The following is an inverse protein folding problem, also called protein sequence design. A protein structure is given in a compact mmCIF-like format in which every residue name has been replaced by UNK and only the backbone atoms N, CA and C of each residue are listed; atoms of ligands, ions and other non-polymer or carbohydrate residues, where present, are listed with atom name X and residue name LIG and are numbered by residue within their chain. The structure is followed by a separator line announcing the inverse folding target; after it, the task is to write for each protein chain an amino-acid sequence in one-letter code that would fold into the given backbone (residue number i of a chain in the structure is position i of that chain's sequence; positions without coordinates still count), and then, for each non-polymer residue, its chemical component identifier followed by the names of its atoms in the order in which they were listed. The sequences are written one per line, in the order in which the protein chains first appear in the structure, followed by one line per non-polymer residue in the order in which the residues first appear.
data_IF_316593724252
#
_entry.id   IF_316593724252
#
_cell.length_a   1.000
_cell.length_b   1.000
_cell.length_c   1.000
_cell.angle_alpha   90.00
_cell.angle_beta   90.00
_cell.angle_gamma   90.00
#
_symmetry.space_group_name_H-M   'P 1'
#
loop_
_entity.id
_entity.type
_entity.pdbx_description
1 polymer ?
#
# COMPACT_ATOMS: atom_id res chain seq x y z
N UNK A 1 -41.58 18.25 -12.61
CA UNK A 1 -41.56 17.73 -11.00
C UNK A 1 -41.82 16.81 -10.61
N UNK A 2 -42.76 15.85 -11.64
CA UNK A 2 -42.97 14.62 -11.06
C UNK A 2 -41.66 13.53 -10.84
N UNK A 3 -40.49 13.44 -11.59
CA UNK A 3 -39.71 12.85 -11.85
C UNK A 3 -38.52 12.42 -10.42
N UNK A 4 -38.33 13.74 -10.28
CA UNK A 4 -37.52 13.57 -9.19
C UNK A 4 -38.31 13.12 -7.55
N UNK A 5 -39.36 12.93 -7.82
CA UNK A 5 -39.72 12.53 -6.11
C UNK A 5 -40.07 10.95 -6.02
N UNK A 6 -40.29 10.25 -7.42
CA UNK A 6 -39.98 8.91 -7.53
C UNK A 6 -38.85 8.54 -7.41
N UNK A 7 -37.51 9.13 -7.16
CA UNK A 7 -36.45 8.90 -7.08
C UNK A 7 -36.11 8.85 -5.37
N UNK A 8 -36.62 9.74 -5.05
CA UNK A 8 -36.46 9.67 -4.01
C UNK A 8 -37.25 8.52 -2.23
N UNK A 9 -38.51 8.49 -3.26
CA UNK A 9 -39.08 7.16 -2.50
C UNK A 9 -38.65 5.83 -2.41
N UNK A 10 -37.96 5.12 -3.81
CA UNK A 10 -37.30 4.17 -3.87
C UNK A 10 -36.06 4.23 -3.20
N UNK A 11 -35.00 4.83 -2.87
CA UNK A 11 -34.09 5.40 -2.08
C UNK A 11 -34.27 4.63 -0.94
N UNK A 12 -35.34 4.91 -0.44
CA UNK A 12 -35.38 4.70 1.36
C UNK A 12 -35.93 3.24 1.45
N UNK A 13 -37.00 2.58 0.71
CA UNK A 13 -37.13 1.32 0.32
C UNK A 13 -36.15 0.35 0.35
N UNK A 14 -35.08 0.55 -0.39
CA UNK A 14 -33.88 -0.12 -0.66
C UNK A 14 -33.36 -0.54 0.78
N UNK A 15 -32.80 0.98 1.11
CA UNK A 15 -32.23 1.07 2.33
C UNK A 15 -32.93 0.28 3.78
N UNK A 16 -34.43 0.22 3.88
CA UNK A 16 -34.95 0.11 4.59
C UNK A 16 -35.20 -1.90 4.62
N UNK A 17 -35.23 -2.44 3.31
CA UNK A 17 -35.22 -3.33 2.98
C UNK A 17 -33.55 -4.22 3.30
N UNK A 18 -32.83 -3.47 3.14
CA UNK A 18 -31.21 -3.98 3.15
C UNK A 18 -31.21 -3.85 4.99
N UNK A 19 -31.04 -2.85 6.04
CA UNK A 19 -31.36 -3.10 7.09
C UNK A 19 -32.08 -4.57 7.79
N UNK A 20 -33.42 -4.33 7.29
CA UNK A 20 -34.34 -5.36 7.44
C UNK A 20 -34.09 -6.83 7.44
N UNK A 21 -33.08 -7.00 6.39
CA UNK A 21 -32.72 -7.90 5.58
C UNK A 21 -30.81 -8.81 6.06
N UNK A 22 -30.37 -7.48 7.05
CA UNK A 22 -28.71 -8.26 7.74
C UNK A 22 -29.21 -8.68 8.51
N UNK A 23 -30.31 -8.69 9.42
CA UNK A 23 -30.39 -9.62 11.12
C UNK A 23 -30.82 -11.32 11.02
N UNK A 24 -30.56 -11.96 9.79
CA UNK A 24 -30.95 -13.41 9.62
C UNK A 24 -30.51 -14.16 8.48
N UNK A 25 -29.68 -14.48 8.57
CA UNK A 25 -28.64 -16.00 7.86
C UNK A 25 -28.92 -15.73 6.37
N UNK A 26 -28.18 -15.20 5.80
CA UNK A 26 -28.08 -15.03 4.42
C UNK A 26 -26.40 -15.82 3.93
N UNK A 27 -26.20 -16.45 3.04
CA UNK A 27 -25.34 -16.77 2.54
C UNK A 27 -24.17 -15.58 2.53
N UNK A 28 -23.28 -15.49 2.51
CA UNK A 28 -21.87 -14.66 2.29
C UNK A 28 -22.19 -13.64 0.53
N UNK A 29 -22.30 -14.67 -0.47
CA UNK A 29 -22.61 -13.99 -1.90
C UNK A 29 -23.88 -13.79 -1.82
N UNK A 30 -25.01 -13.58 -1.22
CA UNK A 30 -26.16 -13.34 -1.11
C UNK A 30 -26.45 -11.87 -0.35
N UNK A 31 -25.40 -11.95 0.45
CA UNK A 31 -25.22 -10.11 1.21
C UNK A 31 -24.21 -9.26 0.46
N UNK A 32 -23.34 -9.98 -0.34
CA UNK A 32 -22.12 -9.32 -1.08
C UNK A 32 -23.05 -8.56 -2.40
N UNK A 33 -24.38 -9.41 -3.03
CA UNK A 33 -25.19 -8.87 -4.02
C UNK A 33 -25.74 -7.89 -3.60
N UNK A 34 -26.42 -8.23 -2.25
CA UNK A 34 -27.29 -7.12 -2.19
C UNK A 34 -26.60 -5.54 -1.18
N UNK A 35 -25.21 -5.74 -1.16
CA UNK A 35 -24.20 -4.67 -0.95
C UNK A 35 -24.41 -4.01 -2.13
N UNK A 36 -23.94 -5.14 -3.26
CA UNK A 36 -23.21 -4.39 -4.77
C UNK A 36 -24.89 -3.37 -5.21
N UNK A 37 -26.14 -4.22 -5.04
CA UNK A 37 -27.22 -3.36 -5.39
C UNK A 37 -27.34 -2.13 -4.53
N UNK A 38 -27.38 -2.03 -3.62
CA UNK A 38 -27.35 -0.61 -2.88
C UNK A 38 -26.21 0.45 -3.30
N UNK A 39 -25.34 -0.44 -3.22
CA UNK A 39 -24.22 0.77 -3.78
C UNK A 39 -24.71 1.30 -5.58
N UNK A 40 -25.24 0.88 -6.15
CA UNK A 40 -25.33 0.82 -7.25
C UNK A 40 -26.52 1.97 -7.21
N UNK A 41 -27.23 2.16 -6.30
CA UNK A 41 -28.45 2.65 -5.97
C UNK A 41 -27.87 4.33 -5.59
N UNK A 42 -26.57 4.02 -4.67
CA UNK A 42 -26.21 5.37 -4.68
C UNK A 42 -25.75 6.30 -5.65
N UNK A 43 -25.49 5.44 -6.93
CA UNK A 43 -24.56 5.68 -8.65
C UNK A 43 -23.39 5.28 -8.40
N UNK A 44 -22.86 4.42 -7.71
CA UNK A 44 -21.60 3.56 -8.04
C UNK A 44 -21.99 2.67 -9.26
N UNK A 45 -20.81 2.13 -9.51
CA UNK A 45 -20.93 0.86 -10.27
C UNK A 45 -20.25 -0.15 -10.38
N UNK A 46 -20.83 -0.87 -10.00
CA UNK A 46 -20.15 -2.83 -9.74
C UNK A 46 -20.93 -3.78 -10.55
N UNK A 47 -20.10 -4.12 -12.08
CA UNK A 47 -20.39 -5.06 -12.80
C UNK A 47 -19.76 -5.74 -12.71
N UNK A 48 -20.10 -7.27 -12.74
CA UNK A 48 -19.45 -8.66 -12.96
C UNK A 48 -18.39 -8.69 -12.05
N UNK A 49 -18.71 -8.80 -10.54
CA UNK A 49 -17.82 -8.16 -9.63
C UNK A 49 -17.91 -9.29 -8.58
N UNK A 50 -17.32 -10.26 -7.92
CA UNK A 50 -17.63 -11.30 -6.34
C UNK A 50 -16.50 -11.00 -5.67
N UNK A 51 -16.55 -11.07 -4.12
CA UNK A 51 -15.38 -10.78 -3.59
C UNK A 51 -15.70 -12.31 -2.87
N UNK A 52 -14.07 -12.81 -2.97
CA UNK A 52 -13.80 -13.87 -2.64
C UNK A 52 -12.35 -14.64 -2.73
N UNK A 53 -11.93 -15.18 -1.73
CA UNK A 53 -10.34 -15.56 -1.26
C UNK A 53 -9.91 -15.99 -2.42
N UNK A 54 -8.68 -15.36 -2.71
CA UNK A 54 -7.35 -15.44 -3.70
C UNK A 54 -6.04 -15.73 -3.01
N UNK A 55 -5.22 -15.71 -4.20
CA UNK A 55 -3.75 -16.15 -3.51
C UNK A 55 -2.80 -14.50 -2.59
N UNK A 56 -4.12 -13.59 -2.40
CA UNK A 56 -3.63 -12.61 -1.81
C UNK A 56 -4.31 -12.32 -0.53
N UNK A 57 -5.09 -13.63 -0.12
CA UNK A 57 -6.61 -13.07 0.77
C UNK A 57 -7.56 -12.47 0.01
N UNK A 58 -8.30 -12.05 0.96
CA UNK A 58 -9.72 -11.92 0.16
C UNK A 58 -9.17 -10.84 -0.79
N UNK A 59 -10.30 -10.79 -1.89
CA UNK A 59 -10.01 -10.14 -3.19
C UNK A 59 -11.46 -9.75 -4.12
N UNK A 60 -11.17 -9.21 -5.52
CA UNK A 60 -12.04 -8.88 -5.67
C UNK A 60 -11.79 -10.02 -7.11
N UNK A 61 -13.21 -10.68 -7.86
CA UNK A 61 -12.74 -11.44 -8.76
C UNK A 61 -14.32 -11.26 -9.99
N UNK A 62 -14.05 -11.06 -11.49
CA UNK A 62 -14.76 -11.62 -11.92
C UNK A 62 -15.87 -12.44 -11.82
N UNK A 63 -17.13 -12.33 -12.03
CA UNK A 63 -18.12 -13.37 -11.92
C UNK A 63 -18.01 -14.09 -13.03
N UNK A 64 -17.91 -13.53 -14.32
CA UNK A 64 -17.83 -14.39 -15.84
C UNK A 64 -16.45 -13.85 -16.12
N UNK A 65 -14.99 -14.85 -16.06
CA UNK A 65 -13.50 -14.10 -16.47
C UNK A 65 -13.81 -13.30 -18.31
N UNK A 66 -14.71 -13.84 -19.25
CA UNK A 66 -14.81 -13.60 -20.17
C UNK A 66 -14.94 -12.14 -20.18
N UNK A 67 -16.16 -11.40 -19.47
CA UNK A 67 -16.30 -10.26 -19.56
C UNK A 67 -15.90 -9.24 -19.10
N UNK A 68 -16.11 -7.95 -19.46
CA UNK A 68 -15.47 -6.72 -18.73
C UNK A 68 -16.04 -6.42 -17.41
N UNK A 69 -15.18 -6.21 -16.46
CA UNK A 69 -15.19 -5.87 -15.36
C UNK A 69 -15.36 -4.04 -15.17
N UNK A 70 -16.42 -3.69 -14.31
CA UNK A 70 -16.58 -2.14 -14.21
C UNK A 70 -16.60 -2.28 -12.81
N UNK A 71 -15.81 -1.35 -12.04
CA UNK A 71 -15.92 -0.53 -11.05
C UNK A 71 -15.95 0.87 -11.28
N UNK A 72 -16.84 1.64 -9.82
CA UNK A 72 -16.31 3.19 -10.29
C UNK A 72 -17.18 3.28 -8.70
N UNK A 73 -16.27 4.49 -8.18
CA UNK A 73 -16.39 5.50 -7.21
C UNK A 73 -16.81 6.54 -7.62
N UNK A 74 -18.44 7.32 -7.67
CA UNK A 74 -17.75 8.53 -7.92
C UNK A 74 -17.44 9.52 -6.85
N UNK A 75 -17.55 10.32 -7.26
CA UNK A 75 -16.86 11.61 -6.15
C UNK A 75 -17.70 11.75 -5.00
N UNK A 76 -19.24 11.56 -5.18
CA UNK A 76 -19.63 11.51 -4.02
C UNK A 76 -20.04 11.13 -3.15
N UNK A 77 -19.09 9.39 -3.19
CA UNK A 77 -19.09 8.61 -2.68
C UNK A 77 -17.63 7.89 -2.22
N UNK A 78 -17.08 8.83 -2.50
CA UNK A 78 -15.72 9.05 -2.36
C UNK A 78 -15.33 9.58 -0.56
N UNK A 79 -14.80 9.01 0.17
CA UNK A 79 -14.87 9.30 1.61
C UNK A 79 -13.78 10.00 2.40
N UNK A 80 -13.63 10.92 2.91
CA UNK A 80 -12.47 11.61 3.45
C UNK A 80 -11.89 11.18 4.37
N UNK A 81 -10.43 10.62 4.37
CA UNK A 81 -10.05 9.96 6.30
C UNK A 81 -10.70 10.72 7.18
N UNK A 82 -10.61 12.09 7.00
CA UNK A 82 -11.18 13.12 8.10
C UNK A 82 -12.42 12.59 8.17
N UNK A 83 -13.14 12.14 7.65
CA UNK A 83 -14.64 11.95 7.58
C UNK A 83 -15.24 10.70 8.38
N UNK A 84 -14.28 9.81 8.70
CA UNK A 84 -14.64 8.69 9.55
C UNK A 84 -13.68 8.53 10.79
N UNK A 85 -14.44 7.47 11.77
CA UNK A 85 -13.75 7.44 12.55
C UNK A 85 -13.92 5.26 13.24
N UNK A 86 -13.35 5.85 14.40
CA UNK A 86 -13.94 4.22 14.94
C UNK A 86 -14.56 4.33 15.92
N UNK A 87 -15.92 3.64 15.99
CA UNK A 87 -16.93 4.12 17.32
C UNK A 87 -17.04 2.61 17.59
N UNK A 88 -17.26 2.41 18.94
CA UNK A 88 -17.23 0.58 19.42
C UNK A 88 -16.97 -0.47 18.11
N UNK A 89 -15.70 -0.57 18.26
CA UNK A 89 -15.67 -1.29 17.05
C UNK A 89 -15.89 -1.25 15.75
N UNK A 90 -16.68 -0.55 15.11
CA UNK A 90 -17.18 -0.19 13.66
C UNK A 90 -16.94 1.16 13.21
N UNK A 91 -16.61 0.89 11.58
CA UNK A 91 -16.02 2.36 11.04
C UNK A 91 -17.04 2.94 10.76
N UNK A 92 -17.57 4.17 11.35
CA UNK A 92 -18.69 4.69 10.90
C UNK A 92 -18.09 6.23 10.24
N UNK A 93 -18.93 6.98 9.32
CA UNK A 93 -18.77 8.33 8.66
C UNK A 93 -19.22 9.03 10.09
N UNK A 94 -18.64 10.50 10.39
CA UNK A 94 -18.93 11.39 11.70
C UNK A 94 -20.04 12.09 10.75
N UNK A 95 -20.14 12.76 9.86
CA UNK A 95 -21.47 12.90 9.47
C UNK A 95 -22.30 12.91 8.53
N UNK A 96 -23.11 12.53 8.47
CA UNK A 96 -23.71 11.69 7.60
C UNK A 96 -24.74 12.39 6.31
N UNK A 97 -25.02 13.86 6.91
CA UNK A 97 -25.38 14.51 6.22
C UNK A 97 -24.79 15.10 4.83
N UNK A 98 -23.31 14.95 4.39
CA UNK A 98 -22.57 14.90 3.61
C UNK A 98 -22.95 14.19 2.53
N UNK A 99 -23.66 13.07 3.04
CA UNK A 99 -23.71 11.57 1.72
C UNK A 99 -25.09 11.81 1.55
N UNK A 100 -25.70 10.96 0.14
CA UNK A 100 -26.81 10.71 0.22
C UNK A 100 -27.53 9.69 1.39
N UNK A 101 -28.45 10.42 1.23
CA UNK A 101 -29.52 9.29 2.89
C UNK A 101 -29.44 7.94 2.46
N UNK A 102 -29.21 7.54 3.68
CA UNK A 102 -28.56 5.87 4.23
C UNK A 102 -27.04 5.19 3.31
N UNK A 103 -26.20 6.23 3.23
CA UNK A 103 -25.35 6.00 2.44
C UNK A 103 -24.08 5.64 4.27
N UNK A 104 -24.10 6.52 4.92
CA UNK A 104 -23.20 6.68 6.28
C UNK A 104 -23.87 4.93 6.66
N UNK A 105 -25.06 4.37 7.01
CA UNK A 105 -25.23 3.07 7.29
C UNK A 105 -24.79 2.07 6.33
N UNK A 106 -24.92 2.30 5.03
CA UNK A 106 -23.97 1.28 4.23
C UNK A 106 -23.01 1.09 4.49
N UNK A 107 -22.30 2.19 4.39
CA UNK A 107 -21.05 2.08 4.40
C UNK A 107 -20.70 1.44 5.64
N UNK A 108 -21.21 1.35 6.91
CA UNK A 108 -20.72 1.19 8.13
C UNK A 108 -21.07 -0.70 7.83
N UNK A 109 -22.21 -0.80 7.34
CA UNK A 109 -22.09 -1.93 6.89
C UNK A 109 -21.51 -2.73 5.83
N UNK A 110 -20.55 -2.46 5.16
CA UNK A 110 -19.79 -2.82 4.56
C UNK A 110 -18.48 -2.97 4.95
N UNK A 111 -18.04 -1.99 5.77
CA UNK A 111 -17.22 -2.01 6.77
C UNK A 111 -17.08 -3.11 7.03
N UNK A 112 -17.93 -3.40 8.54
CA UNK A 112 -17.95 -4.52 9.30
C UNK A 112 -18.20 -5.73 8.49
N UNK A 113 -18.53 -6.09 7.50
CA UNK A 113 -18.68 -7.50 6.78
C UNK A 113 -17.57 -7.71 5.56
N UNK A 114 -17.12 -6.33 5.02
CA UNK A 114 -16.27 -6.60 3.80
C UNK A 114 -15.09 -6.33 3.57
N UNK A 115 -14.89 -4.76 4.70
CA UNK A 115 -13.11 -4.71 4.65
C UNK A 115 -12.84 -4.44 5.87
N UNK A 116 -13.01 -3.78 7.03
CA UNK A 116 -12.50 -3.41 8.68
C UNK A 116 -12.87 -4.83 9.17
N UNK A 117 -14.04 -5.74 9.50
CA UNK A 117 -14.36 -5.86 10.01
C UNK A 117 -14.30 -7.67 9.79
N UNK A 118 -14.16 -8.02 8.55
CA UNK A 118 -14.02 -9.38 7.72
C UNK A 118 -12.68 -10.10 8.21
N UNK A 119 -11.37 -9.11 7.77
CA UNK A 119 -10.17 -9.13 7.94
C UNK A 119 -9.53 -8.09 8.01
N UNK A 120 -9.50 -6.95 7.60
CA UNK A 120 -8.85 -6.20 7.70
C UNK A 120 -7.88 -5.69 8.95
N UNK A 121 -8.60 -5.30 10.05
CA UNK A 121 -8.28 -5.20 11.36
C UNK A 121 -7.60 -6.40 11.99
N UNK A 122 -7.83 -7.28 11.91
CA UNK A 122 -6.74 -9.16 12.22
C UNK A 122 -5.86 -8.76 11.24
N UNK A 123 -5.48 -8.85 10.03
CA UNK A 123 -4.36 -8.89 9.40
C UNK A 123 -3.35 -7.72 10.05
N UNK A 124 -3.93 -6.83 9.93
CA UNK A 124 -2.82 -5.40 10.49
C UNK A 124 -2.59 -5.52 11.78
N UNK A 125 -3.15 -6.16 12.61
CA UNK A 125 -2.69 -6.37 14.20
C UNK A 125 -2.25 -7.59 14.46
N UNK A 126 -2.38 -8.81 13.40
CA UNK A 126 -1.34 -9.72 13.39
C UNK A 126 0.18 -9.33 13.26
N UNK A 127 -0.11 -8.35 11.76
CA UNK A 127 1.92 -7.76 10.98
C UNK A 127 2.32 -6.94 11.66
N UNK A 128 1.64 -5.57 12.51
CA UNK A 128 2.06 -5.25 13.56
C UNK A 128 2.75 -5.80 15.34
N UNK A 129 1.67 -6.91 15.36
CA UNK A 129 2.63 -8.16 16.54
C UNK A 129 3.73 -8.74 15.84
N UNK A 130 3.91 -9.27 14.84
CA UNK A 130 5.00 -9.73 14.64
C UNK A 130 6.03 -8.76 14.17
N UNK A 131 6.06 -7.90 14.40
CA UNK A 131 7.17 -6.38 14.20
C UNK A 131 7.51 -6.45 15.87
N UNK A 132 6.65 -6.29 16.23
CA UNK A 132 7.01 -5.95 18.09
C UNK A 132 7.42 -7.10 18.08
N UNK A 133 7.42 -8.10 17.81
CA UNK A 133 8.09 -9.27 18.37
C UNK A 133 9.52 -9.21 18.14
N UNK A 134 10.11 -8.45 17.19
CA UNK A 134 11.54 -8.29 16.89
C UNK A 134 12.45 -8.16 17.69
N UNK A 135 13.96 -9.10 17.39
CA UNK A 135 14.98 -7.88 18.43
C UNK A 135 15.20 -6.67 18.66
N UNK A 136 15.64 -6.23 19.26
CA UNK A 136 15.70 -4.60 19.97
C UNK A 136 16.68 -4.06 18.66
N UNK A 137 18.03 -5.47 18.59
CA UNK A 137 18.96 -4.92 17.14
C UNK A 137 18.14 -4.82 16.09
N UNK A 138 17.26 -5.31 15.58
CA UNK A 138 16.32 -5.31 14.64
C UNK A 138 15.72 -3.75 14.55
N UNK A 139 14.96 -3.85 15.45
CA UNK A 139 14.05 -2.42 15.41
C UNK A 139 15.05 -1.30 15.66
N UNK A 140 16.22 -1.15 16.11
CA UNK A 140 17.12 0.04 15.92
C UNK A 140 17.94 -0.01 14.59
N UNK A 141 17.59 -0.83 13.94
CA UNK A 141 18.41 -1.38 12.63
C UNK A 141 17.16 -0.66 11.48
N UNK A 142 16.52 -1.23 11.98
CA UNK A 142 15.05 -0.65 10.75
C UNK A 142 14.49 0.96 10.78
N UNK A 143 15.05 1.37 12.57
CA UNK A 143 14.62 3.34 12.31
C UNK A 143 15.85 3.39 11.82
N UNK A 144 17.14 3.34 12.04
CA UNK A 144 18.43 3.68 11.33
C UNK A 144 18.79 4.18 9.47
N UNK A 145 18.20 2.42 9.26
CA UNK A 145 17.29 2.53 7.65
C UNK A 145 16.33 2.89 7.25
N UNK A 146 15.49 3.99 8.08
CA UNK A 146 14.93 5.05 7.57
C UNK A 146 13.25 3.91 7.40
N UNK A 147 13.30 2.31 7.57
CA UNK A 147 12.52 1.43 7.20
C UNK A 147 11.35 1.79 8.34
N UNK A 148 11.29 1.50 9.27
CA UNK A 148 10.43 1.38 10.55
C UNK A 148 10.93 2.25 11.81
N UNK A 149 9.62 2.95 12.50
CA UNK A 149 10.08 3.51 13.88
C UNK A 149 9.38 3.26 14.87
N UNK A 150 9.21 1.83 15.71
CA UNK A 150 8.17 1.60 16.85
C UNK A 150 7.43 2.52 17.59
N UNK A 151 8.53 3.94 17.79
CA UNK A 151 7.95 4.93 18.45
C UNK A 151 7.16 5.74 18.18
N UNK A 152 7.04 5.75 16.58
CA UNK A 152 6.03 7.02 15.72
C UNK A 152 4.82 5.73 15.57
N UNK A 153 4.86 4.80 15.56
CA UNK A 153 4.49 4.00 14.90
C UNK A 153 3.17 3.53 15.65
N UNK A 154 3.50 3.19 16.88
CA UNK A 154 2.46 3.15 18.20
C UNK A 154 2.53 4.57 19.31
N UNK A 155 2.21 5.49 18.83
CA UNK A 155 2.62 6.66 19.65
C UNK A 155 1.37 6.93 21.24
N UNK A 156 0.55 6.13 21.23
CA UNK A 156 -0.83 6.13 21.89
C UNK A 156 -1.05 5.05 22.65
N UNK A 157 -1.74 5.17 24.19
CA UNK A 157 -2.51 3.99 24.90
C UNK A 157 -3.84 2.83 24.32
N UNK A 158 -3.80 3.99 23.26
CA UNK A 158 -5.15 3.06 22.45
C UNK A 158 -4.88 2.39 21.10
N UNK A 159 -4.76 1.19 21.43
CA UNK A 159 -4.24 -0.04 20.67
C UNK A 159 -5.21 -0.07 19.10
N UNK A 160 -6.63 -0.14 19.75
CA UNK A 160 -7.57 -0.41 18.75
C UNK A 160 -7.80 0.90 17.82
N UNK A 161 -7.62 2.23 18.26
CA UNK A 161 -7.34 3.33 17.40
C UNK A 161 -6.16 3.37 16.56
N UNK A 162 -5.18 2.57 16.94
CA UNK A 162 -3.63 2.86 16.10
C UNK A 162 -3.80 1.62 15.24
N UNK A 163 -4.65 0.56 15.19
CA UNK A 163 -5.16 -0.02 14.45
C UNK A 163 -5.50 0.35 13.07
N UNK A 164 -6.67 1.00 13.64
CA UNK A 164 -7.54 1.52 12.59
C UNK A 164 -7.07 2.28 11.83
N UNK A 165 -5.89 3.47 12.46
CA UNK A 165 -4.99 4.40 11.86
C UNK A 165 -4.50 4.04 10.53
N UNK A 166 -3.37 3.03 11.21
CA UNK A 166 -3.10 1.98 10.23
C UNK A 166 -3.80 1.54 9.10
N UNK A 167 -5.14 0.75 9.40
CA UNK A 167 -6.08 0.33 8.09
C UNK A 167 -6.26 1.61 7.26
N UNK A 168 -6.64 3.04 8.03
CA UNK A 168 -6.96 4.00 6.73
C UNK A 168 -5.81 4.26 6.07
N UNK A 169 -4.45 4.16 6.64
CA UNK A 169 -3.30 4.42 5.94
C UNK A 169 -3.05 3.75 4.54
N UNK A 170 -3.89 2.21 4.93
CA UNK A 170 -3.22 1.10 3.67
C UNK A 170 -4.44 1.22 2.60
N UNK A 171 -6.11 1.78 3.00
CA UNK A 171 -6.94 1.79 1.86
C UNK A 171 -7.30 3.36 1.30
N UNK A 172 -6.29 4.20 1.70
CA UNK A 172 -6.54 5.65 1.24
C UNK A 172 -5.87 6.00 -0.32
N UNK A 173 -6.60 6.43 -1.14
CA UNK A 173 -5.48 7.33 -2.22
C UNK A 173 -5.63 8.99 -2.17
N UNK A 174 -4.85 9.68 -2.57
CA UNK A 174 -4.70 10.67 -2.78
C UNK A 174 -5.29 11.35 -4.33
N UNK A 175 -6.83 11.58 -4.00
CA UNK A 175 -7.80 12.16 -5.27
C UNK A 175 -8.12 13.71 -5.36
N UNK A 176 -7.91 13.73 -6.16
CA UNK A 176 -8.21 16.15 -5.94
C UNK A 176 -7.37 16.49 -4.85
N UNK A 177 -6.73 16.24 -4.13
CA UNK A 177 -5.92 16.84 -3.34
C UNK A 177 -6.28 15.98 -1.77
N UNK A 178 -7.61 15.16 -1.76
CA UNK A 178 -7.93 15.16 -0.93
C UNK A 178 -7.44 13.13 -0.60
N UNK A 179 -6.83 13.10 1.01
CA UNK A 179 -6.80 11.71 1.12
C UNK A 179 -7.98 10.72 1.01
N UNK A 180 -8.80 9.73 0.49
CA UNK A 180 -10.14 9.79 0.40
C UNK A 180 -10.29 7.71 0.61
N UNK A 181 -11.39 6.97 1.39
CA UNK A 181 -11.78 5.92 0.90
C UNK A 181 -12.14 5.67 -0.11
N UNK A 182 -11.96 4.42 -0.74
CA UNK A 182 -12.69 3.76 -2.30
C UNK A 182 -13.53 2.78 -1.62
N UNK A 183 -15.20 2.96 -1.35
CA UNK A 183 -15.43 1.51 -1.02
C UNK A 183 -16.03 0.56 -2.28
N UNK A 184 -15.77 -0.50 -1.86
CA UNK A 184 -15.94 -1.74 -2.92
C UNK A 184 -14.12 -1.30 -3.32
N UNK A 185 -14.01 -0.63 -4.46
CA UNK A 185 -12.39 -0.67 -4.87
C UNK A 185 -11.28 -0.69 -4.12
N UNK A 186 -11.22 -0.53 -2.55
CA UNK A 186 -10.11 -0.62 -1.67
C UNK A 186 -10.21 -2.00 -1.32
N UNK A 187 -11.19 -3.10 -1.98
CA UNK A 187 -11.03 -4.62 -1.98
C UNK A 187 -9.85 -5.41 -2.89
N UNK A 188 -9.58 -4.33 -4.14
CA UNK A 188 -8.88 -4.83 -5.15
C UNK A 188 -7.31 -5.01 -4.25
N UNK A 189 -6.73 -6.08 -4.84
CA UNK A 189 -5.27 -6.99 -4.22
C UNK A 189 -4.48 -6.00 -5.31
N UNK A 190 -3.08 -5.97 -4.83
CA UNK A 190 -2.03 -5.64 -5.74
C UNK A 190 -1.16 -6.15 -6.22
N UNK A 191 -1.01 -5.84 -7.79
CA UNK A 191 -0.05 -6.26 -8.50
C UNK A 191 1.07 -5.30 -9.40
N UNK A 192 2.31 -5.28 -9.31
CA UNK A 192 3.09 -4.50 -9.75
C UNK A 192 3.30 -4.35 -10.97
N UNK A 193 2.68 -5.56 -11.70
CA UNK A 193 2.88 -5.28 -13.57
C UNK A 193 1.54 -4.72 -13.59
N UNK A 194 0.38 -4.30 -12.84
CA UNK A 194 -1.12 -4.46 -13.05
C UNK A 194 -1.10 -2.01 -13.78
N UNK A 195 -2.25 -2.24 -13.85
CA UNK A 195 -2.42 -0.85 -14.45
C UNK A 195 -2.99 -0.17 -13.06
N UNK A 196 -2.83 1.17 -12.57
CA UNK A 196 -2.67 1.82 -11.55
C UNK A 196 -4.33 2.32 -11.61
N UNK A 197 -5.07 2.48 -10.76
CA UNK A 197 -6.40 3.32 -10.54
C UNK A 197 -6.73 4.45 -11.48
N UNK A 198 -7.84 4.15 -12.46
CA UNK A 198 -8.17 5.40 -13.18
C UNK A 198 -8.78 6.20 -12.46
N UNK A 199 -7.80 7.43 -12.00
CA UNK A 199 -8.33 9.01 -11.44
C UNK A 199 -9.13 9.89 -12.40
N UNK A 200 -9.96 9.73 -13.60
CA UNK A 200 -10.18 10.72 -14.52
C UNK A 200 -11.61 10.53 -14.63
N UNK A 201 -12.37 11.79 -14.62
CA UNK A 201 -13.41 12.09 -14.87
C UNK A 201 -13.86 12.87 -12.74
N UNK A 202 -14.96 11.46 -13.26
CA UNK A 202 -15.80 12.41 -11.54
C UNK A 202 -15.89 11.11 -10.69
N UNK A 203 -14.94 10.43 -10.40
CA UNK A 203 -14.38 9.33 -9.84
C UNK A 203 -13.32 8.37 -9.76
N UNK A 204 -13.02 7.38 -9.13
CA UNK A 204 -12.18 6.46 -9.66
C UNK A 204 -12.56 5.31 -9.76
N UNK A 205 -12.24 4.37 -10.71
CA UNK A 205 -12.59 3.65 -11.57
C UNK A 205 -10.86 2.31 -11.62
N UNK A 206 -12.08 1.19 -11.82
CA UNK A 206 -10.86 -0.31 -12.05
C UNK A 206 -11.96 -1.10 -13.19
N UNK A 207 -11.35 -1.55 -14.36
CA UNK A 207 -12.09 -2.41 -15.01
C UNK A 207 -11.22 -2.76 -16.36
N UNK A 208 -11.58 -3.85 -16.59
CA UNK A 208 -11.33 -4.68 -17.86
C UNK A 208 -11.85 -5.97 -17.78
N UNK A 209 -10.87 -6.72 -18.83
CA UNK A 209 -11.08 -8.51 -18.81
C UNK A 209 -9.77 -8.85 -17.96
N UNK A 210 -10.68 -9.82 -17.39
CA UNK A 210 -9.53 -10.40 -15.73
C UNK A 210 -9.81 -11.50 -15.99
N UNK A 211 -9.06 -12.28 -15.90
CA UNK A 211 -9.04 -14.13 -16.06
C UNK A 211 -9.05 -14.89 -15.35
N UNK A 212 -8.59 -14.33 -13.98
CA UNK A 212 -8.81 -14.29 -12.63
C UNK A 212 -9.21 -12.96 -11.26
N UNK A 213 -8.41 -12.97 -10.75
CA UNK A 213 -8.33 -11.99 -9.60
C UNK A 213 -8.16 -10.35 -10.12
N UNK A 214 -9.24 -9.48 -9.65
CA UNK A 214 -8.90 -8.22 -10.10
C UNK A 214 -7.69 -7.52 -9.43
N UNK A 215 -6.43 -7.11 -10.25
CA UNK A 215 -5.30 -6.37 -9.33
C UNK A 215 -5.18 -5.09 -10.03
N UNK A 216 -4.81 -4.27 -9.35
CA UNK A 216 -4.09 -2.85 -9.56
C UNK A 216 -2.76 -2.78 -8.70
N UNK A 217 -1.57 -1.75 -9.85
CA UNK A 217 -0.81 -1.51 -8.96
C UNK A 217 -1.11 0.27 -8.33
N UNK A 218 -0.59 -0.36 -6.51
CA UNK A 218 -1.14 0.89 -5.33
C UNK A 218 -0.54 2.23 -5.74
N UNK A 219 0.83 1.50 -6.27
CA UNK A 219 1.54 3.22 -6.01
C UNK A 219 3.08 2.63 -6.45
N UNK A 220 4.22 2.98 -6.85
CA UNK A 220 5.52 2.81 -7.25
C UNK A 220 6.19 2.70 -5.62
N UNK A 221 6.62 1.72 -5.93
CA UNK A 221 7.15 1.60 -4.30
C UNK A 221 8.35 0.11 -4.78
N UNK A 222 9.44 0.11 -3.67
CA UNK A 222 10.03 -0.95 -3.46
C UNK A 222 9.52 -2.48 -2.19
N UNK A 223 10.46 -3.56 -2.47
CA UNK A 223 9.47 -4.58 -1.67
C UNK A 223 9.85 -4.04 -0.13
N UNK A 224 10.79 -3.52 0.39
CA UNK A 224 10.57 -3.52 2.17
C UNK A 224 9.76 -2.01 2.47
N UNK A 225 9.34 -1.02 1.44
CA UNK A 225 8.11 -0.28 1.61
C UNK A 225 6.99 -0.88 1.30
N UNK A 226 6.34 -1.46 0.71
CA UNK A 226 4.86 -2.34 0.44
C UNK A 226 5.45 -2.96 1.54
N UNK A 227 6.06 -3.81 2.29
CA UNK A 227 6.16 -4.85 3.37
C UNK A 227 5.86 -3.78 4.68
N UNK A 228 6.41 -3.18 4.73
CA UNK A 228 6.18 -2.10 6.28
C UNK A 228 5.07 -1.11 6.06
N UNK A 229 4.77 -0.61 4.69
CA UNK A 229 3.39 0.59 4.30
C UNK A 229 2.23 -0.80 4.82
N UNK A 230 2.13 -1.70 4.27
CA UNK A 230 1.12 -2.83 3.75
C UNK A 230 0.72 -3.87 3.95
N UNK A 231 1.52 -4.47 4.83
CA UNK A 231 1.97 -5.84 5.68
C UNK A 231 1.77 -7.04 4.74
N UNK A 232 2.53 -6.89 3.60
CA UNK A 232 2.71 -7.97 2.72
C UNK A 232 3.88 -8.10 2.12
N UNK A 233 4.68 -9.16 1.64
CA UNK A 233 5.40 -9.22 0.75
C UNK A 233 5.10 -9.01 -0.56
N UNK A 234 5.85 -8.56 -1.86
CA UNK A 234 5.92 -8.56 -2.77
C UNK A 234 7.40 -8.09 -3.59
N UNK A 235 7.23 -8.95 -4.51
CA UNK A 235 8.16 -8.85 -5.85
C UNK A 235 8.65 -7.46 -6.87
N UNK A 236 8.55 -6.06 -5.95
CA UNK A 236 8.57 -5.05 -6.80
C UNK A 236 9.23 -5.18 -7.63
N UNK A 237 9.32 -4.23 -9.01
CA UNK A 237 10.48 -4.79 -9.91
C UNK A 237 11.14 -3.17 -9.70
N UNK A 238 11.28 -1.90 -8.94
CA UNK A 238 12.46 -1.17 -8.45
C UNK A 238 12.58 -1.31 -7.00
N UNK A 239 13.87 -1.16 -7.20
CA UNK A 239 14.57 -1.04 -5.92
C UNK A 239 15.62 0.19 -5.29
N UNK A 240 14.98 1.07 -4.15
CA UNK A 240 15.32 1.97 -3.79
C UNK A 240 16.04 2.43 -2.62
N UNK A 241 17.28 3.26 -2.63
CA UNK A 241 17.91 3.26 -1.18
C UNK A 241 17.17 3.32 -0.21
N UNK A 242 18.35 2.43 0.75
CA UNK A 242 17.87 3.00 2.60
C UNK A 242 18.39 4.19 2.68
N UNK A 243 18.37 4.59 4.08
CA UNK A 243 18.91 5.46 4.50
C UNK A 243 20.40 5.40 4.60
N UNK A 244 21.35 5.70 4.41
CA UNK A 244 23.03 5.83 4.50
C UNK A 244 23.51 6.83 4.84
N UNK A 245 24.57 6.74 5.90
CA UNK A 245 25.32 7.56 5.76
C UNK A 245 27.22 7.71 5.77
N UNK A 246 27.81 7.77 4.80
CA UNK A 246 28.56 7.52 3.78
C UNK A 246 29.62 8.46 3.33
N UNK A 247 31.16 7.99 3.43
CA UNK A 247 32.27 9.07 3.10
C UNK A 247 32.68 8.91 1.52
N UNK A 248 32.47 9.80 0.95
CA UNK A 248 32.86 10.09 -0.65
C UNK A 248 33.88 10.84 -0.70
N UNK A 249 34.84 10.85 -1.22
CA UNK A 249 36.04 11.70 -1.51
C UNK A 249 36.46 12.42 -0.20
N UNK A 250 36.62 12.90 1.19
CA UNK A 250 36.18 13.46 2.15
C UNK A 250 35.21 14.23 2.63
N UNK A 251 33.86 13.93 1.85
CA UNK A 251 32.90 14.45 1.80
C UNK A 251 31.93 13.43 2.55
N UNK A 252 31.19 14.23 3.52
CA UNK A 252 30.10 13.15 4.23
C UNK A 252 29.00 13.14 3.19
N UNK A 253 28.54 12.13 2.69
CA UNK A 253 27.26 11.98 2.04
C UNK A 253 26.12 11.40 3.08
N UNK A 254 24.66 12.08 3.18
CA UNK A 254 23.75 11.74 3.43
C UNK A 254 22.50 11.22 2.84
N UNK A 255 22.27 9.43 2.40
CA UNK A 255 20.90 9.50 1.18
C UNK A 255 19.96 8.93 2.58
N UNK A 256 18.89 9.83 1.88
CA UNK A 256 17.82 9.73 2.22
C UNK A 256 16.95 8.74 1.39
N UNK A 257 16.28 7.93 2.05
CA UNK A 257 16.08 6.46 1.33
C UNK A 257 14.55 6.48 1.00
N UNK A 258 13.68 5.67 0.65
CA UNK A 258 12.41 5.84 0.57
C UNK A 258 12.04 5.40 -0.87
N UNK A 259 11.27 5.28 -1.49
CA UNK A 259 10.18 5.17 -2.34
C UNK A 259 9.64 6.44 -3.07
N UNK A 260 9.24 6.62 -4.18
CA UNK A 260 8.75 7.87 -4.81
C UNK A 260 7.74 7.80 -5.13
N UNK A 261 6.75 9.22 -5.34
CA UNK A 261 5.06 9.35 -5.70
C UNK A 261 5.17 9.82 -7.27
N UNK A 262 6.38 9.87 -7.96
CA UNK A 262 6.48 11.14 -9.17
C UNK A 262 6.94 10.22 -9.80
N UNK A 263 6.94 9.14 -9.98
CA UNK A 263 7.14 8.04 -11.22
C UNK A 263 8.69 7.53 -11.12
N UNK A 264 9.56 6.85 -11.95
CA UNK A 264 10.78 6.04 -11.94
C UNK A 264 11.58 6.57 -13.00
N UNK A 265 10.89 7.57 -13.89
CA UNK A 265 12.05 8.37 -15.21
C UNK A 265 12.56 9.72 -14.70
N UNK A 266 12.44 9.72 -13.47
CA UNK A 266 13.06 11.53 -12.76
C UNK A 266 14.31 10.96 -12.15
N UNK A 267 15.63 12.15 -12.36
CA UNK A 267 16.56 11.66 -11.53
C UNK A 267 16.28 11.72 -10.09
N UNK A 268 16.63 11.61 -9.16
CA UNK A 268 16.77 11.69 -7.33
C UNK A 268 17.44 13.09 -7.42
N UNK A 269 16.81 13.99 -6.42
CA UNK A 269 17.69 15.24 -6.22
C UNK A 269 19.33 14.91 -5.26
N UNK A 270 20.00 16.06 -5.60
CA UNK A 270 21.41 15.69 -4.68
C UNK A 270 21.53 17.24 -4.78
N UNK A 271 21.61 17.27 -3.51
CA UNK A 271 22.16 18.97 -2.74
C UNK A 271 22.72 19.11 -2.02
N UNK A 272 24.26 20.09 -2.15
CA UNK A 272 25.09 19.99 -1.16
C UNK A 272 25.08 21.14 -0.08
N UNK A 273 24.29 20.66 0.93
CA UNK A 273 24.29 21.48 2.38
C UNK A 273 25.48 21.37 3.32
N UNK A 274 25.75 22.77 3.48
CA UNK A 274 27.00 23.13 3.96
C UNK A 274 28.72 22.08 4.03
N UNK A 275 28.94 21.44 4.68
CA UNK A 275 30.08 20.55 4.22
C UNK A 275 29.40 18.70 3.83
N UNK A 276 27.99 18.73 3.91
CA UNK A 276 27.67 17.61 3.34
C UNK A 276 27.35 17.22 1.98
N UNK A 277 26.95 16.31 1.27
CA UNK A 277 26.13 16.06 0.33
C UNK A 277 25.20 14.89 0.81
N UNK A 278 23.50 15.59 0.26
CA UNK A 278 22.46 15.24 0.67
C UNK A 278 21.73 14.58 -0.79
N UNK A 279 21.64 12.91 -0.74
CA UNK A 279 20.87 12.46 -1.82
C UNK A 279 19.75 11.89 -1.38
N UNK A 280 18.83 12.53 -2.38
CA UNK A 280 17.55 12.00 -1.91
C UNK A 280 16.52 10.81 -2.83
N UNK A 281 16.30 9.49 -2.79
CA UNK A 281 15.26 8.68 -2.57
C UNK A 281 16.15 8.09 -4.02
N UNK A 282 17.63 7.80 -4.42
CA UNK A 282 18.06 7.12 -5.49
C UNK A 282 17.73 5.76 -5.91
N UNK A 283 17.13 5.61 -7.32
CA UNK A 283 17.02 4.35 -7.55
C UNK A 283 18.07 3.76 -7.75
N UNK A 284 17.76 2.32 -7.08
CA UNK A 284 19.86 1.36 -7.31
C UNK A 284 19.12 0.72 -8.39
N UNK A 285 17.88 -0.07 -8.36
CA UNK A 285 17.58 -0.97 -9.34
C UNK A 285 15.97 -0.89 -10.39
N UNK A 286 16.18 -1.40 -11.39
CA UNK A 286 15.09 -1.57 -11.97
C UNK A 286 15.06 -2.83 -12.93
N UNK A 287 14.19 -3.86 -12.67
CA UNK A 287 14.14 -5.00 -13.35
C UNK A 287 14.14 -4.90 -15.10
N UNK A 288 12.87 -3.84 -15.06
CA UNK A 288 13.13 -4.30 -16.88
C UNK A 288 13.81 -3.33 -17.40
N UNK A 289 14.34 -1.86 -16.59
CA UNK A 289 15.43 -1.61 -17.46
C UNK A 289 16.95 -1.68 -16.47
N UNK A 290 17.56 -2.17 -16.47
CA UNK A 290 19.16 -2.64 -15.31
C UNK A 290 19.93 -1.08 -15.65
N UNK A 291 20.33 -0.39 -16.95
CA UNK A 291 21.05 0.57 -17.05
C UNK A 291 19.95 1.98 -16.88
N UNK A 292 18.70 1.93 -16.69
CA UNK A 292 18.22 3.41 -15.99
C UNK A 292 18.64 3.65 -14.83
N UNK A 293 18.08 2.85 -13.62
CA UNK A 293 19.09 3.81 -12.41
C UNK A 293 20.09 4.49 -11.93
N UNK A 294 21.20 4.26 -12.97
CA UNK A 294 22.53 4.52 -13.39
C UNK A 294 22.82 5.76 -14.03
N UNK A 295 21.79 5.80 -14.71
CA UNK A 295 21.75 6.83 -16.11
C UNK A 295 20.96 7.78 -15.44
N UNK A 296 19.84 7.61 -14.57
CA UNK A 296 19.38 8.73 -13.98
C UNK A 296 19.99 9.63 -13.23
N UNK A 297 20.51 8.62 -12.03
CA UNK A 297 21.71 9.32 -10.72
C UNK A 297 22.82 9.83 -11.77
N UNK A 298 23.32 9.72 -12.34
CA UNK A 298 24.90 10.18 -13.50
C UNK A 298 24.16 11.77 -13.58
N UNK A 299 22.46 11.59 -14.38
CA UNK A 299 22.16 13.37 -14.34
C UNK A 299 21.65 13.85 -13.12
N UNK A 300 21.30 13.36 -12.35
CA UNK A 300 21.21 13.77 -11.03
C UNK A 300 22.70 14.81 -10.30
N UNK A 301 23.62 14.02 -10.71
CA UNK A 301 25.00 14.15 -10.35
C UNK A 301 25.43 15.35 -11.47
N UNK A 302 25.36 15.25 -12.39
CA UNK A 302 25.61 16.54 -13.17
C UNK A 302 25.32 17.91 -12.61
N UNK A 303 24.63 17.97 -11.79
CA UNK A 303 24.15 19.39 -11.37
C UNK A 303 25.29 19.91 -10.26
N UNK A 304 25.70 18.94 -9.41
CA UNK A 304 27.20 19.05 -8.47
C UNK A 304 28.55 19.27 -9.48
N UNK A 305 29.17 20.06 -9.86
CA UNK A 305 30.08 20.21 -10.14
C UNK A 305 31.62 18.90 -9.56
N UNK A 306 32.58 18.41 -10.40
CA UNK A 306 33.62 17.28 -9.97
C UNK A 306 32.89 16.24 -8.84
N UNK A 307 31.65 15.59 -9.18
CA UNK A 307 31.02 14.61 -8.50
C UNK A 307 31.34 13.56 -8.97
N UNK A 308 32.09 12.76 -8.77
CA UNK A 308 32.08 11.01 -9.60
C UNK A 308 30.83 10.24 -9.38
N UNK A 309 30.23 10.82 -10.31
CA UNK A 309 28.52 9.65 -10.40
C UNK A 309 28.59 7.81 -10.39
N UNK A 310 29.33 7.60 -10.80
CA UNK A 310 29.51 6.40 -10.88
C UNK A 310 30.29 5.80 -9.80
N UNK A 311 31.14 6.38 -8.75
CA UNK A 311 31.63 5.82 -8.27
C UNK A 311 31.05 5.79 -6.81
N UNK A 312 30.22 6.94 -6.88
CA UNK A 312 29.48 7.42 -5.49
C UNK A 312 27.76 6.29 -5.33
N UNK A 313 27.45 5.94 -6.92
CA UNK A 313 26.60 5.17 -7.05
C UNK A 313 26.77 3.75 -6.63
N UNK A 314 28.11 3.04 -6.91
CA UNK A 314 28.71 2.28 -6.74
C UNK A 314 28.90 1.73 -4.95
N UNK A 315 29.09 2.82 -3.81
CA UNK A 315 29.57 2.91 -2.57
C UNK A 315 27.94 2.91 -2.10
N UNK A 316 26.87 3.54 -2.88
CA UNK A 316 25.78 3.58 -1.88
C UNK A 316 24.81 2.42 -2.30
N UNK A 317 25.15 1.92 -3.61
CA UNK A 317 24.91 0.78 -3.87
C UNK A 317 25.09 -0.53 -3.01
N UNK A 318 26.59 -0.12 -2.59
CA UNK A 318 27.21 -1.52 -1.89
C UNK A 318 26.51 -1.00 -0.10
N UNK A 319 26.70 0.34 -0.13
CA UNK A 319 26.39 0.13 1.24
C UNK A 319 24.65 -0.28 1.52
N UNK A 320 23.47 -0.29 0.75
CA UNK A 320 22.35 -0.87 0.65
C UNK A 320 22.45 -2.31 1.03
N UNK A 321 23.78 -3.43 -0.07
CA UNK A 321 23.70 -4.45 0.01
C UNK A 321 24.38 -4.88 1.46
N UNK A 322 25.31 -4.34 2.14
CA UNK A 322 26.12 -4.74 3.35
C UNK A 322 24.63 -4.07 4.43
N UNK A 323 23.79 -3.02 4.14
CA UNK A 323 22.51 -2.99 5.24
C UNK A 323 21.77 -3.96 5.74
N UNK A 324 21.11 -4.68 3.87
CA UNK A 324 20.89 -5.39 3.87
C UNK A 324 20.97 -7.45 4.35
N UNK A 325 22.20 -7.51 4.16
CA UNK A 325 22.76 -8.42 4.90
C UNK A 325 22.66 -8.40 6.40
N UNK A 326 23.10 -7.17 7.20
CA UNK A 326 23.13 -6.69 8.50
C UNK A 326 21.80 -7.61 8.72
N UNK A 327 20.85 -6.61 8.16
CA UNK A 327 19.63 -7.54 8.77
C UNK A 327 19.22 -8.56 8.61
N UNK A 328 19.78 -9.82 7.43
CA UNK A 328 19.16 -11.18 7.24
C UNK A 328 20.11 -11.81 8.09
N UNK A 329 21.57 -11.07 8.79
CA UNK A 329 22.22 -12.16 9.35
C UNK A 329 21.48 -12.07 11.19
N UNK A 330 21.08 -10.82 11.65
CA UNK A 330 20.50 -10.79 12.58
C UNK A 330 18.89 -11.05 13.05
N UNK A 331 18.40 -11.66 11.16
CA UNK A 331 17.03 -12.35 11.39
C UNK A 331 17.21 -13.83 11.57
N UNK A 332 18.39 -14.48 11.25
CA UNK A 332 19.18 -15.41 11.57
C UNK A 332 18.40 -16.22 12.43
N UNK A 333 17.81 -17.59 13.18
CA UNK A 333 17.11 -18.09 14.01
C UNK A 333 16.12 -17.39 14.44
N UNK A 334 16.23 -15.92 14.24
CA UNK A 334 14.12 -15.92 14.76
C UNK A 334 13.51 -16.04 14.30
N UNK A 335 12.37 -16.54 14.86
CA UNK A 335 10.99 -17.22 14.72
C UNK A 335 10.13 -16.46 14.72
N UNK A 336 9.00 -17.14 13.77
CA UNK A 336 7.65 -15.83 13.99
C UNK A 336 7.36 -15.36 12.34
N UNK A 337 6.06 -14.95 12.21
CA UNK A 337 5.97 -14.93 10.94
C UNK A 337 6.53 -13.05 10.65
N UNK A 338 6.74 -12.55 11.62
CA UNK A 338 7.58 -11.22 11.15
C UNK A 338 8.68 -11.09 10.93
N UNK A 339 9.36 -11.96 11.75
CA UNK A 339 10.49 -12.45 11.54
C UNK A 339 10.83 -12.90 9.73
N UNK A 340 9.51 -13.44 9.46
CA UNK A 340 9.61 -14.64 8.61
C UNK A 340 9.67 -13.76 7.13
N UNK A 341 8.53 -13.14 7.41
CA UNK A 341 7.94 -11.62 6.55
C UNK A 341 8.92 -10.86 6.34
N UNK A 342 9.86 -10.46 7.62
CA UNK A 342 10.51 -9.27 7.11
C UNK A 342 12.34 -9.51 6.29
N UNK A 343 12.55 -11.25 6.85
CA UNK A 343 13.46 -11.63 6.00
C UNK A 343 13.06 -11.80 4.59
N UNK A 344 11.82 -12.51 3.87
CA UNK A 344 11.44 -12.11 2.43
C UNK A 344 11.64 -10.95 2.03
N UNK A 345 10.83 -9.97 2.71
CA UNK A 345 11.27 -8.75 1.85
C UNK A 345 12.43 -7.60 1.75
N UNK A 346 13.57 -8.39 2.94
CA UNK A 346 14.72 -8.26 2.72
C UNK A 346 15.49 -8.73 1.35
N UNK A 347 14.88 -10.49 1.04
CA UNK A 347 15.72 -10.92 0.36
C UNK A 347 15.07 -10.46 -1.41
N UNK A 348 13.67 -9.63 -1.05
CA UNK A 348 12.75 -9.11 -2.48
C UNK A 348 13.69 -8.20 -2.89
N UNK A 349 14.13 -7.44 -1.47
CA UNK A 349 14.54 -5.54 -1.95
C UNK A 349 15.85 -5.99 -2.59
N UNK A 350 16.91 -7.00 -2.18
CA UNK A 350 17.95 -7.57 -2.44
C UNK A 350 18.34 -7.70 -4.13
N UNK A 351 17.35 -8.43 -4.78
CA UNK A 351 17.07 -8.75 -6.21
C UNK A 351 16.31 -7.41 -7.00
N UNK A 352 15.76 -6.40 -6.26
CA UNK A 352 15.02 -5.22 -6.72
C UNK A 352 16.58 -4.31 -6.99
N UNK A 353 17.43 -4.22 -5.91
CA UNK A 353 18.39 -3.62 -6.15
C UNK A 353 19.47 -4.03 -7.12
N UNK A 354 18.96 -5.09 -7.97
CA UNK A 354 19.94 -5.82 -8.94
C UNK A 354 20.70 -6.47 -8.56
N UNK A 355 20.92 -6.97 -7.04
CA UNK A 355 21.98 -8.44 -6.80
C UNK A 355 21.51 -9.87 -6.51
N UNK A 356 22.46 -10.59 -6.92
CA UNK A 356 22.00 -12.39 -7.05
C UNK A 356 21.58 -13.20 -6.50
N UNK A 357 21.06 -13.65 -6.01
CA UNK A 357 20.94 -14.58 -5.05
C UNK A 357 21.76 -15.97 -4.86
N UNK A 358 22.64 -15.74 -5.96
CA UNK A 358 23.77 -17.16 -5.97
C UNK A 358 24.50 -16.41 -4.97
N UNK A 359 24.90 -14.67 -4.91
CA UNK A 359 26.04 -14.68 -4.35
C UNK A 359 26.10 -14.62 -2.94
N UNK A 360 24.59 -14.91 -2.24
CA UNK A 360 24.62 -15.51 -0.95
C UNK A 360 24.33 -16.35 -0.70
N UNK A 361 24.30 -17.87 -1.38
CA UNK A 361 24.75 -19.02 -0.84
C UNK A 361 26.22 -19.26 -0.40
N UNK A 362 26.92 -18.47 -0.63
CA UNK A 362 28.03 -18.59 -0.28
C UNK A 362 28.72 -18.01 0.90
N UNK A 363 27.66 -17.05 1.77
CA UNK A 363 27.90 -15.82 2.36
C UNK A 363 27.09 -16.49 3.58
N UNK A 364 26.21 -17.33 3.54
CA UNK A 364 25.51 -18.19 4.92
C UNK A 364 25.89 -19.78 4.53
N UNK A 365 26.88 -19.84 3.93
CA UNK A 365 27.99 -20.95 4.22
C UNK A 365 28.92 -20.75 4.65
N UNK A 366 29.71 -19.92 4.78
CA UNK A 366 30.59 -19.54 5.60
C UNK A 366 30.53 -18.62 6.72
N UNK A 367 29.35 -18.92 7.47
CA UNK A 367 29.16 -18.15 8.74
C UNK A 367 28.49 -19.11 9.61
#
# INVERSE_FOLDING_TARGET
MTVLHRRHEQGNEWVEKYIAFCVGTMAPSAMWQALLEAFRGFGGIAENVMQREGPFGMGLFPIDPGKTVKLRVPDALLVPIDAVQLQEGAVVIKDPSAFPPGYADWFMQYQANHSWGLDGCRSIEAFEEGLKALPDAVHQDLKRLGLYNLDNRFPGENREQEIFQRFLKTRFINHKGNKVLMPVIELVNHAPAAKGFNQGGDGIAVGGVHADEILVNYSVSDPLHRLLGYGFNCQEPSGFSLNLCLQHNGQQVVVQGGGRSDGLTKPCTIERQDDKLVVVQPLLGLRREPGLPRTLFSRACAVVPGLRANELFDQIHQGNTMALMGLLLQLEGVGGDGAAQLRQGCLDHWIAIGNDLGTRSDLLQSA
#
